data_IF_074268472799
#
_entry.id   IF_074268472799
#
_cell.length_a   1.000
_cell.length_b   1.000
_cell.length_c   1.000
_cell.angle_alpha   90.00
_cell.angle_beta   90.00
_cell.angle_gamma   90.00
#
_symmetry.space_group_name_H-M   'P 1'
#
loop_
_entity.id
_entity.type
_entity.pdbx_description
1 polymer ?
#
# COMPACT_ATOMS: atom_id res chain seq x y z
N UNK A 1 54.74 12.79 -20.03
CA UNK A 1 54.26 11.79 -20.22
C UNK A 1 53.14 10.81 -20.62
N UNK A 2 53.67 9.85 -21.40
CA UNK A 2 52.17 9.81 -22.22
C UNK A 2 51.09 8.42 -21.62
N UNK A 3 49.76 8.93 -21.31
CA UNK A 3 49.27 8.08 -20.49
C UNK A 3 48.79 6.53 -21.06
N UNK A 4 49.15 6.05 -20.01
CA UNK A 4 48.60 4.31 -21.12
C UNK A 4 47.36 4.12 -21.22
N UNK A 5 47.02 3.80 -22.56
CA UNK A 5 45.60 3.89 -22.60
C UNK A 5 44.68 2.66 -22.05
N UNK A 6 45.36 1.40 -21.59
CA UNK A 6 45.08 0.67 -20.91
C UNK A 6 44.21 1.05 -19.67
N UNK A 7 45.36 1.49 -19.16
CA UNK A 7 45.04 2.26 -17.92
C UNK A 7 44.15 3.26 -17.59
N UNK A 8 43.64 4.39 -18.50
CA UNK A 8 42.90 4.94 -18.57
C UNK A 8 41.13 4.22 -18.90
N UNK A 9 41.45 3.35 -19.66
CA UNK A 9 40.27 2.04 -19.84
C UNK A 9 39.98 1.70 -18.75
N UNK A 10 40.81 0.84 -17.79
CA UNK A 10 40.12 0.26 -16.72
C UNK A 10 39.87 1.54 -15.51
N UNK A 11 40.30 2.52 -15.29
CA UNK A 11 39.41 3.47 -14.39
C UNK A 11 38.13 3.72 -14.99
N UNK A 12 38.08 4.11 -16.51
CA UNK A 12 36.67 4.33 -16.98
C UNK A 12 35.59 3.51 -16.32
N UNK A 13 36.20 2.31 -16.60
CA UNK A 13 35.34 0.91 -16.30
C UNK A 13 34.53 0.84 -14.77
N UNK A 14 35.77 0.90 -14.05
CA UNK A 14 35.42 0.98 -12.81
C UNK A 14 34.80 2.79 -12.14
N UNK A 15 34.91 3.73 -13.07
CA UNK A 15 33.95 5.03 -12.59
C UNK A 15 32.30 4.32 -12.88
N UNK A 16 31.99 3.53 -14.09
CA UNK A 16 30.59 2.94 -14.34
C UNK A 16 29.75 2.23 -13.48
N UNK A 17 30.60 1.45 -12.47
CA UNK A 17 30.22 0.60 -11.49
C UNK A 17 29.57 1.27 -10.31
N UNK A 18 29.71 2.39 -10.60
CA UNK A 18 28.73 3.27 -9.58
C UNK A 18 27.79 4.21 -9.89
N UNK A 19 27.10 3.82 -10.86
CA UNK A 19 25.87 4.39 -11.39
C UNK A 19 24.59 3.18 -11.12
N UNK A 20 24.24 3.27 -9.93
CA UNK A 20 23.19 2.88 -9.16
C UNK A 20 21.91 3.60 -9.71
N UNK A 21 21.10 3.27 -10.36
CA UNK A 21 19.71 3.06 -10.75
C UNK A 21 18.21 3.25 -9.89
N UNK A 22 18.00 4.30 -9.34
CA UNK A 22 17.21 4.28 -7.89
C UNK A 22 15.87 4.91 -8.55
N UNK A 23 14.32 3.91 -8.55
CA UNK A 23 13.52 4.88 -9.00
C UNK A 23 13.02 5.51 -7.72
N UNK A 24 13.00 6.65 -8.64
CA UNK A 24 12.23 8.16 -7.62
C UNK A 24 11.69 8.73 -8.42
N UNK A 25 10.57 9.38 -7.27
CA UNK A 25 8.94 10.01 -7.74
C UNK A 25 9.09 11.48 -7.02
N UNK A 26 8.88 12.27 -7.99
CA UNK A 26 8.64 13.82 -7.26
C UNK A 26 7.31 14.38 -7.58
N UNK A 27 6.45 14.26 -6.83
CA UNK A 27 5.00 15.07 -7.02
C UNK A 27 5.18 16.44 -6.16
N UNK A 28 4.97 17.18 -7.24
CA UNK A 28 4.98 18.58 -7.16
C UNK A 28 3.38 19.49 -6.64
N UNK A 29 3.37 20.33 -6.03
CA UNK A 29 2.33 21.41 -5.85
C UNK A 29 0.99 21.05 -5.18
N UNK A 30 1.24 19.79 -4.30
CA UNK A 30 0.27 19.15 -3.43
C UNK A 30 -0.42 19.67 -2.52
N UNK A 31 -1.33 20.02 -2.11
CA UNK A 31 -2.12 19.80 -0.45
C UNK A 31 -1.84 18.29 0.17
N UNK A 32 -0.86 18.43 0.82
CA UNK A 32 -0.46 17.08 1.92
C UNK A 32 -1.09 17.02 3.36
N UNK A 33 -1.83 16.33 3.79
CA UNK A 33 -1.96 15.74 4.96
C UNK A 33 -1.01 14.79 5.59
N UNK A 34 -0.50 14.79 6.47
CA UNK A 34 0.45 14.38 7.10
C UNK A 34 0.17 14.01 8.43
N UNK A 35 -1.20 13.23 8.90
CA UNK A 35 -1.24 13.19 9.61
C UNK A 35 -0.25 13.20 11.24
N UNK A 36 0.45 14.30 10.97
CA UNK A 36 1.14 14.30 12.18
C UNK A 36 0.91 16.15 13.31
N UNK A 37 1.73 16.54 13.81
CA UNK A 37 1.41 17.63 14.66
C UNK A 37 1.89 18.60 13.83
N UNK A 38 2.25 18.73 12.75
CA UNK A 38 2.65 19.08 11.36
C UNK A 38 1.39 19.92 10.95
N UNK A 39 0.15 19.22 10.62
CA UNK A 39 -1.21 19.18 10.06
C UNK A 39 -0.68 19.06 8.51
N UNK A 40 -1.63 19.65 7.81
CA UNK A 40 -1.82 19.68 6.83
C UNK A 40 -0.91 21.02 5.53
N UNK A 41 0.04 20.67 4.78
CA UNK A 41 0.48 21.75 4.13
C UNK A 41 -0.23 21.89 2.76
N UNK A 42 -0.42 22.86 2.77
CA UNK A 42 -1.66 23.76 1.67
C UNK A 42 -0.92 23.67 0.18
N UNK A 43 0.47 23.72 -0.08
CA UNK A 43 1.23 23.50 -1.46
C UNK A 43 2.68 23.03 -1.18
N UNK A 44 3.21 21.68 -1.21
CA UNK A 44 4.59 21.25 -0.69
C UNK A 44 4.06 19.80 -1.70
N UNK A 45 6.06 19.30 -1.93
CA UNK A 45 5.99 18.43 -3.24
C UNK A 45 6.56 17.29 -2.06
N UNK A 46 6.55 16.24 -2.98
CA UNK A 46 7.02 15.22 -1.69
C UNK A 46 8.05 14.18 -2.71
N UNK A 47 8.98 13.60 -2.19
CA UNK A 47 10.24 12.65 -3.04
C UNK A 47 10.25 11.11 -2.40
N UNK A 48 9.77 10.54 -3.06
CA UNK A 48 9.48 8.87 -3.25
C UNK A 48 11.20 8.64 -3.85
N UNK A 49 11.75 7.61 -2.77
CA UNK A 49 12.62 6.95 -3.62
C UNK A 49 12.82 5.42 -3.10
N UNK A 50 12.96 4.53 -4.04
CA UNK A 50 12.71 3.28 -3.61
C UNK A 50 11.63 2.84 -3.07
N UNK A 51 10.15 3.24 -3.13
CA UNK A 51 8.91 3.39 -2.25
C UNK A 51 9.20 3.79 -1.00
N UNK A 52 9.75 4.92 -0.61
CA UNK A 52 10.02 5.18 0.54
C UNK A 52 10.09 6.92 0.67
N UNK A 53 9.11 7.52 1.20
CA UNK A 53 8.95 9.20 1.53
C UNK A 53 10.44 9.68 2.23
N UNK A 54 10.87 10.11 1.72
CA UNK A 54 12.62 10.63 1.69
C UNK A 54 12.80 12.04 2.12
N UNK A 55 11.64 13.10 1.69
CA UNK A 55 11.49 14.41 1.83
C UNK A 55 10.11 14.65 1.43
N UNK A 56 9.37 16.22 2.31
CA UNK A 56 8.19 16.61 1.82
C UNK A 56 8.63 18.39 2.49
N UNK A 57 8.26 18.97 1.31
CA UNK A 57 8.84 20.77 1.39
C UNK A 57 8.31 21.29 0.34
N UNK A 58 9.01 22.59 0.11
CA UNK A 58 8.96 23.01 -1.04
C UNK A 58 9.89 23.64 -1.94
N UNK A 59 9.59 23.84 -2.89
CA UNK A 59 10.72 23.74 -4.38
C UNK A 59 11.68 22.75 -4.11
N UNK A 60 10.94 21.06 -4.34
CA UNK A 60 12.11 19.88 -4.39
C UNK A 60 12.62 19.81 -5.60
N UNK A 61 13.91 19.40 -6.21
CA UNK A 61 14.70 18.78 -7.55
C UNK A 61 14.97 17.53 -6.94
N UNK A 62 15.06 16.64 -8.17
CA UNK A 62 15.84 15.68 -8.36
C UNK A 62 15.70 15.24 -9.96
N UNK A 63 17.07 14.98 -10.04
CA UNK A 63 17.83 14.74 -11.73
C UNK A 63 17.48 13.31 -12.39
N UNK A 64 16.89 12.03 -11.23
CA UNK A 64 16.82 11.17 -11.40
C UNK A 64 14.92 10.72 -10.87
N UNK A 65 14.45 11.88 -10.60
CA UNK A 65 13.07 11.47 -10.34
C UNK A 65 11.98 11.49 -11.74
N UNK A 66 11.49 10.65 -11.63
CA UNK A 66 9.87 11.42 -12.53
C UNK A 66 8.92 12.60 -11.65
N UNK A 67 8.66 13.16 -12.53
CA UNK A 67 7.87 14.58 -12.01
C UNK A 67 6.55 14.67 -12.60
N UNK A 68 5.97 15.03 -11.58
CA UNK A 68 4.53 14.64 -11.95
C UNK A 68 4.02 15.89 -11.11
N UNK A 69 3.25 16.84 -11.79
CA UNK A 69 2.48 17.99 -11.26
C UNK A 69 1.29 17.75 -10.90
N UNK A 70 0.78 17.57 -9.21
CA UNK A 70 -0.33 17.30 -8.72
C UNK A 70 -1.06 19.00 -8.22
N UNK A 71 -0.74 20.08 -8.76
CA UNK A 71 -1.45 21.29 -8.34
C UNK A 71 -3.07 21.28 -8.56
N UNK A 72 -3.59 21.42 -7.20
CA UNK A 72 -5.27 21.30 -7.11
C UNK A 72 -5.35 19.78 -6.61
N UNK A 73 -4.66 18.57 -6.45
CA UNK A 73 -4.65 17.36 -6.16
C UNK A 73 -4.72 16.98 -4.44
N UNK A 74 -4.82 16.31 -3.88
CA UNK A 74 -4.45 16.08 -2.46
C UNK A 74 -3.74 14.73 -2.43
N UNK A 75 -2.89 15.04 -1.13
CA UNK A 75 -2.18 13.92 -1.23
C UNK A 75 -2.52 13.45 0.30
N UNK A 76 -2.99 12.36 1.33
CA UNK A 76 -3.21 11.63 2.56
C UNK A 76 -2.05 10.34 2.86
N UNK A 77 -2.14 10.11 3.50
CA UNK A 77 -1.53 9.01 3.92
C UNK A 77 -2.32 7.99 4.04
N UNK A 78 -1.92 6.61 3.32
CA UNK A 78 -2.95 5.45 2.96
C UNK A 78 -3.52 5.13 3.95
N UNK A 79 -4.91 4.80 3.74
CA UNK A 79 -5.90 4.40 4.40
C UNK A 79 -5.73 2.98 5.05
N UNK A 80 -6.05 2.16 6.29
CA UNK A 80 -5.74 1.11 7.29
C UNK A 80 -7.29 1.19 7.43
N UNK A 81 -7.72 -0.21 6.54
CA UNK A 81 -8.83 -0.88 7.05
C UNK A 81 -8.36 -2.22 8.60
N UNK A 82 -8.80 -1.38 9.55
CA UNK A 82 -8.24 -2.66 10.98
C UNK A 82 -9.11 -3.95 10.96
N UNK A 83 -10.31 -3.81 9.86
CA UNK A 83 -11.13 -4.88 10.05
C UNK A 83 -11.87 -5.03 8.60
N UNK A 84 -11.01 -5.82 7.46
CA UNK A 84 -11.37 -6.49 6.31
C UNK A 84 -11.25 -7.73 5.88
N UNK A 85 -12.54 -8.05 5.80
CA UNK A 85 -12.54 -9.77 5.42
C UNK A 85 -12.23 -10.23 3.74
N UNK A 86 -11.06 -10.86 3.70
CA UNK A 86 -11.08 -11.44 2.64
C UNK A 86 -11.71 -12.74 2.44
N UNK A 87 -12.38 -12.99 1.90
CA UNK A 87 -12.77 -14.31 1.36
C UNK A 87 -14.68 -14.17 1.37
N UNK A 88 -15.04 -15.03 0.92
CA UNK A 88 -17.00 -15.78 1.00
C UNK A 88 -17.71 -14.95 2.26
N UNK A 89 -18.24 -14.56 2.35
CA UNK A 89 -18.94 -14.24 3.70
C UNK A 89 -20.83 -15.11 3.19
N UNK A 90 -20.57 -16.16 4.37
CA UNK A 90 -21.46 -16.98 4.33
C UNK A 90 -23.05 -15.97 4.48
N UNK A 91 -24.05 -16.26 4.17
CA UNK A 91 -25.49 -15.67 3.82
C UNK A 91 -26.13 -16.29 4.73
N UNK A 92 -26.50 -17.13 5.47
CA UNK A 92 -27.49 -17.89 6.69
C UNK A 92 -28.39 -17.97 6.09
N UNK A 93 -28.99 -16.78 5.46
CA UNK A 93 -30.27 -17.34 4.68
C UNK A 93 -30.46 -17.96 3.53
N UNK A 94 -29.66 -18.45 2.71
CA UNK A 94 -29.41 -19.37 1.69
C UNK A 94 -29.07 -20.66 1.80
N UNK A 95 -29.62 -21.54 2.01
CA UNK A 95 -29.42 -23.16 2.01
C UNK A 95 -28.03 -23.80 2.00
N UNK A 96 -28.02 -23.19 0.27
CA UNK A 96 -27.00 -23.31 -0.32
C UNK A 96 -25.46 -23.15 0.16
N UNK A 97 -25.62 -22.36 1.01
CA UNK A 97 -24.24 -21.67 1.43
C UNK A 97 -23.79 -22.36 3.13
N UNK A 98 -24.81 -22.99 3.48
CA UNK A 98 -24.77 -23.68 4.72
C UNK A 98 -23.91 -24.79 4.70
N UNK A 99 -22.78 -25.15 5.06
CA UNK A 99 -21.71 -26.17 5.04
C UNK A 99 -22.27 -26.75 6.91
N UNK A 100 -22.58 -26.10 7.41
CA UNK A 100 -23.06 -26.68 9.16
C UNK A 100 -23.94 -27.77 9.12
N UNK A 101 -24.28 -28.39 7.90
CA UNK A 101 -25.26 -29.37 8.00
C UNK A 101 -24.76 -30.72 6.73
N UNK A 102 -24.51 -31.54 7.40
CA UNK A 102 -24.83 -32.74 6.65
C UNK A 102 -25.85 -33.80 6.36
N UNK A 103 -26.29 -34.06 5.37
CA UNK A 103 -27.39 -34.69 4.43
C UNK A 103 -27.71 -36.19 5.58
N UNK A 104 -26.27 -36.75 5.88
CA UNK A 104 -26.42 -37.89 6.15
C UNK A 104 -25.94 -38.05 7.67
N UNK A 105 -26.24 -37.32 8.88
CA UNK A 105 -25.89 -37.11 9.86
C UNK A 105 -26.56 -36.24 10.59
N UNK A 106 -27.52 -35.71 11.45
CA UNK A 106 -28.52 -34.97 12.22
C UNK A 106 -28.17 -35.39 13.47
N UNK A 107 -26.83 -34.37 14.04
CA UNK A 107 -26.87 -34.44 15.51
C UNK A 107 -27.49 -33.11 15.96
N UNK A 108 -28.77 -33.55 15.63
CA UNK A 108 -29.32 -32.38 16.89
C UNK A 108 -29.95 -33.18 17.79
N UNK A 109 -29.66 -32.49 19.39
CA UNK A 109 -30.30 -32.23 20.27
C UNK A 109 -31.66 -31.83 20.29
N UNK A 110 -32.74 -32.92 19.87
CA UNK A 110 -34.21 -32.55 19.87
C UNK A 110 -34.39 -32.86 21.63
N UNK A 111 -34.72 -31.78 22.05
CA UNK A 111 -35.68 -32.03 22.78
C UNK A 111 -37.52 -31.46 22.83
N UNK A 112 -37.96 -32.62 22.28
CA UNK A 112 -39.36 -32.46 22.68
C UNK A 112 -40.11 -32.23 23.61
N UNK A 113 -41.06 -31.02 24.03
CA UNK A 113 -41.89 -31.07 25.14
C UNK A 113 -42.78 -31.44 24.96
N UNK A 114 -43.14 -32.49 25.51
CA UNK A 114 -44.66 -32.67 24.93
C UNK A 114 -45.76 -31.96 25.84
N UNK A 115 -46.66 -31.77 25.08
CA UNK A 115 -47.70 -31.00 25.46
C UNK A 115 -48.41 -31.80 26.77
N UNK A 116 -48.80 -31.10 27.46
CA UNK A 116 -49.75 -31.90 28.59
C UNK A 116 -50.54 -31.52 28.00
N UNK A 117 -51.67 -32.78 27.77
CA UNK A 117 -53.11 -33.00 28.10
C UNK A 117 -53.93 -32.69 29.00
N UNK A 118 -54.60 -31.18 28.79
CA UNK A 118 -54.99 -30.53 30.02
C UNK A 118 -56.64 -30.95 29.91
N UNK A 119 -57.33 -31.98 30.15
CA UNK A 119 -59.12 -32.24 29.93
C UNK A 119 -59.50 -31.29 30.91
#
# INVERSE_FOLDING_TARGET
>A
MKMNKKILISLFSFFMSFYSFSEELLLKNAKIHTATDKGTLETADLLIRNGLIVRIGKNLSSYQAQVEDLSGKVISPGLIAPHSQLGIVEIELIPETRDDRSEIYSAGLNIDLMPLDLR
#
